data_IF_450837622018
#
_entry.id   IF_450837622018
#
_cell.length_a   1.000
_cell.length_b   1.000
_cell.length_c   1.000
_cell.angle_alpha   90.00
_cell.angle_beta   90.00
_cell.angle_gamma   90.00
#
_symmetry.space_group_name_H-M   'P 1'
#
loop_
_entity.id
_entity.type
_entity.pdbx_description
1 polymer ?
#
# COMPACT_ATOMS: atom_id res chain seq x y z
N UNK A 1 -1.77 -9.13 -35.06
CA UNK A 1 -3.03 -8.32 -34.18
C UNK A 1 -2.02 -7.47 -32.95
N UNK A 2 -2.85 -6.62 -32.28
CA UNK A 2 -2.43 -5.62 -31.38
C UNK A 2 -2.33 -6.96 -29.97
N UNK A 3 -1.16 -6.38 -28.81
CA UNK A 3 -0.91 -6.99 -28.02
C UNK A 3 -2.46 -6.56 -27.20
N UNK A 4 -3.36 -5.33 -27.23
CA UNK A 4 -4.46 -5.77 -26.48
C UNK A 4 -5.70 -6.54 -27.03
N UNK A 5 -5.68 -6.86 -28.08
CA UNK A 5 -6.69 -7.60 -28.76
C UNK A 5 -6.14 -9.23 -27.89
N UNK A 6 -5.04 -9.31 -28.13
CA UNK A 6 -4.33 -10.62 -28.11
C UNK A 6 -4.73 -11.14 -26.35
N UNK A 7 -4.73 -10.02 -25.05
CA UNK A 7 -5.10 -9.87 -23.79
C UNK A 7 -6.11 -9.92 -23.79
N UNK A 8 -7.24 -8.98 -24.87
CA UNK A 8 -9.16 -9.77 -24.29
C UNK A 8 -9.00 -11.30 -24.72
N UNK A 9 -8.56 -11.78 -26.20
CA UNK A 9 -8.83 -12.86 -26.11
C UNK A 9 -8.50 -14.13 -25.20
N UNK A 10 -7.31 -13.51 -24.43
CA UNK A 10 -6.79 -14.41 -23.20
C UNK A 10 -7.80 -14.18 -22.00
N UNK A 11 -8.01 -13.77 -22.02
CA UNK A 11 -9.56 -12.85 -20.70
C UNK A 11 -10.51 -13.94 -21.12
N UNK A 12 -11.09 -13.53 -22.83
CA UNK A 12 -12.19 -14.49 -22.80
C UNK A 12 -12.01 -16.23 -22.56
N UNK A 13 -10.83 -16.65 -22.91
CA UNK A 13 -10.69 -18.06 -22.98
C UNK A 13 -10.57 -18.48 -21.36
N UNK A 14 -9.63 -17.27 -20.51
CA UNK A 14 -9.74 -17.42 -18.74
C UNK A 14 -11.12 -17.83 -18.62
N UNK A 15 -12.17 -16.90 -18.79
CA UNK A 15 -13.32 -16.90 -18.18
C UNK A 15 -14.20 -18.17 -18.86
N UNK A 16 -13.74 -18.81 -19.66
CA UNK A 16 -14.53 -20.53 -20.00
C UNK A 16 -13.41 -21.15 -19.80
N UNK A 17 -12.82 -21.20 -18.60
CA UNK A 17 -12.15 -22.22 -17.56
C UNK A 17 -10.38 -22.67 -18.43
N UNK A 18 -9.77 -21.70 -19.38
CA UNK A 18 -9.02 -21.91 -19.97
C UNK A 18 -7.78 -21.68 -18.91
N UNK A 19 -7.19 -22.22 -18.27
CA UNK A 19 -6.01 -21.97 -17.80
C UNK A 19 -4.97 -20.50 -18.17
N UNK A 20 -4.68 -19.49 -17.94
CA UNK A 20 -3.89 -18.22 -18.09
C UNK A 20 -2.49 -18.93 -18.03
N UNK A 21 -1.65 -18.45 -19.31
CA UNK A 21 -0.75 -18.53 -19.39
C UNK A 21 0.16 -18.20 -17.83
N UNK A 22 1.13 -18.71 -17.50
CA UNK A 22 2.15 -18.16 -16.45
C UNK A 22 2.49 -16.81 -16.40
N UNK A 23 2.30 -16.00 -15.36
CA UNK A 23 2.50 -14.62 -15.35
C UNK A 23 4.27 -14.83 -15.29
N UNK A 24 4.73 -14.34 -16.67
CA UNK A 24 6.15 -13.58 -16.53
C UNK A 24 6.33 -12.88 -15.18
N UNK A 25 7.27 -12.81 -14.32
CA UNK A 25 7.92 -11.89 -13.62
C UNK A 25 8.19 -10.30 -14.11
N UNK A 26 9.05 -10.46 -15.11
CA UNK A 26 9.32 -9.79 -16.00
C UNK A 26 8.46 -8.64 -16.54
N UNK A 27 7.46 -9.72 -17.23
CA UNK A 27 6.50 -8.75 -17.86
C UNK A 27 5.08 -8.20 -16.67
N UNK A 28 5.22 -8.81 -15.80
CA UNK A 28 4.24 -8.64 -14.79
C UNK A 28 5.52 -6.87 -14.06
N UNK A 29 6.72 -7.35 -13.57
CA UNK A 29 6.93 -6.05 -13.33
C UNK A 29 6.86 -5.07 -14.24
N UNK A 30 6.99 -4.91 -15.92
CA UNK A 30 6.78 -4.23 -16.65
C UNK A 30 5.70 -3.81 -16.51
N UNK A 31 4.56 -4.23 -16.81
CA UNK A 31 3.14 -3.65 -17.10
C UNK A 31 2.63 -3.23 -16.06
N UNK A 32 2.79 -3.35 -14.71
CA UNK A 32 2.96 -3.00 -13.43
C UNK A 32 3.25 -1.36 -13.32
N UNK A 33 4.45 -1.26 -13.44
CA UNK A 33 5.39 -0.16 -13.52
C UNK A 33 4.29 1.17 -14.73
N UNK A 34 4.21 0.77 -15.81
CA UNK A 34 3.26 1.24 -17.25
C UNK A 34 2.00 1.72 -16.35
N UNK A 35 1.57 0.45 -15.92
CA UNK A 35 0.08 1.11 -15.39
C UNK A 35 0.11 2.20 -14.05
N UNK A 36 1.32 1.87 -13.35
CA UNK A 36 1.79 3.01 -12.12
C UNK A 36 1.83 4.30 -12.54
N UNK A 37 2.70 4.70 -14.15
CA UNK A 37 2.79 5.51 -15.03
C UNK A 37 2.04 6.19 -15.56
N UNK A 38 0.82 5.36 -15.99
CA UNK A 38 -0.48 6.22 -16.46
C UNK A 38 -1.59 5.95 -15.66
N UNK A 39 -1.55 5.62 -14.12
CA UNK A 39 -2.58 5.82 -13.40
C UNK A 39 -2.90 6.53 -12.44
N UNK A 40 -3.39 7.26 -12.39
CA UNK A 40 -3.85 8.51 -10.85
C UNK A 40 -4.45 7.35 -9.72
N UNK A 41 -4.36 6.26 -9.53
CA UNK A 41 -4.75 5.41 -8.48
C UNK A 41 -3.85 5.31 -6.94
N UNK A 42 -2.82 5.78 -7.00
CA UNK A 42 -1.80 6.43 -5.92
C UNK A 42 -2.71 7.88 -5.45
N UNK A 43 -3.08 8.76 -6.49
CA UNK A 43 -3.20 9.80 -5.70
C UNK A 43 -5.19 10.12 -5.70
N UNK A 44 -6.17 9.40 -6.06
CA UNK A 44 -7.22 8.75 -5.73
C UNK A 44 -7.12 7.78 -4.55
N UNK A 45 -6.36 7.10 -4.20
CA UNK A 45 -6.32 6.34 -3.10
C UNK A 45 -6.19 7.03 -1.97
N UNK A 46 -4.87 8.22 -2.22
CA UNK A 46 -4.72 9.00 -1.05
C UNK A 46 -5.47 9.97 -0.71
N UNK A 47 -6.18 10.49 -1.64
CA UNK A 47 -7.08 11.75 -1.46
C UNK A 47 -8.47 11.28 -0.27
N UNK A 48 -8.78 9.43 -1.09
CA UNK A 48 -10.39 9.18 -0.42
C UNK A 48 -9.78 8.18 0.99
N UNK A 49 -8.41 8.39 1.16
CA UNK A 49 -8.01 8.08 2.51
C UNK A 49 -7.84 8.99 3.79
N UNK A 50 -7.18 10.44 2.94
CA UNK A 50 -7.49 11.23 3.98
C UNK A 50 -8.58 12.23 4.12
N UNK A 51 -9.74 11.76 3.19
CA UNK A 51 -11.08 12.69 3.10
C UNK A 51 -11.80 11.26 4.16
N UNK A 52 -11.91 10.76 4.10
CA UNK A 52 -12.19 9.58 5.55
C UNK A 52 -11.81 9.38 6.41
N UNK A 53 -10.70 9.99 6.89
CA UNK A 53 -9.98 9.41 7.58
C UNK A 53 -10.41 11.16 8.10
N UNK A 54 -10.34 12.35 7.84
CA UNK A 54 -10.55 13.74 8.18
C UNK A 54 -12.17 13.52 8.57
N UNK A 55 -13.06 12.72 7.65
CA UNK A 55 -14.49 12.99 8.30
C UNK A 55 -14.89 12.08 9.75
N UNK A 56 -14.08 11.05 9.81
CA UNK A 56 -14.29 9.62 10.63
C UNK A 56 -13.69 10.17 11.84
N UNK A 57 -12.08 11.11 12.20
CA UNK A 57 -11.42 11.14 13.26
C UNK A 57 -11.35 13.05 13.12
N UNK A 58 -11.90 13.59 12.72
CA UNK A 58 -12.04 14.70 13.30
C UNK A 58 -11.87 15.38 14.91
N UNK A 59 -12.73 14.85 15.65
CA UNK A 59 -12.08 15.69 16.92
C UNK A 59 -10.77 14.84 17.40
N UNK A 60 -10.58 13.54 17.25
CA UNK A 60 -9.03 12.54 17.53
C UNK A 60 -8.25 13.81 17.49
N UNK A 61 -7.45 14.26 18.94
CA UNK A 61 -5.65 14.76 19.04
C UNK A 61 -4.61 13.64 18.24
N UNK A 62 -5.01 12.32 18.90
CA UNK A 62 -4.27 11.24 18.33
C UNK A 62 -4.56 10.37 17.04
N UNK A 63 -3.49 9.87 16.33
CA UNK A 63 -4.30 8.52 15.85
C UNK A 63 -2.79 7.44 15.85
N UNK A 64 -3.57 6.33 16.02
CA UNK A 64 -2.83 4.85 15.53
C UNK A 64 -2.87 4.33 14.17
N UNK A 65 -2.40 4.33 13.25
CA UNK A 65 -2.08 3.92 11.68
C UNK A 65 -1.58 2.48 11.26
N UNK A 66 -2.36 0.88 10.78
CA UNK A 66 -1.12 -0.03 10.66
C UNK A 66 -1.72 0.14 8.98
N UNK A 67 -0.50 -0.23 8.47
CA UNK A 67 -0.92 -0.41 7.05
C UNK A 67 0.23 -1.64 6.31
N UNK A 68 -1.02 -2.87 5.56
CA UNK A 68 -0.53 -3.99 5.47
C UNK A 68 0.07 -4.15 4.14
N UNK A 69 1.39 -4.52 3.92
CA UNK A 69 1.38 -4.59 2.53
C UNK A 69 2.41 -2.87 1.61
N UNK A 70 2.84 -2.08 3.07
CA UNK A 70 2.78 -0.50 2.72
C UNK A 70 2.97 -0.66 1.34
N UNK A 71 4.25 -1.29 0.67
CA UNK A 71 5.19 -1.03 -0.21
C UNK A 71 6.44 -0.38 -0.02
N UNK A 72 6.39 0.57 -0.74
CA UNK A 72 7.66 1.53 -0.87
C UNK A 72 6.95 2.94 -0.29
N UNK A 73 5.59 3.02 0.35
CA UNK A 73 4.62 3.74 1.56
C UNK A 73 4.88 5.13 0.58
N UNK A 74 4.70 5.30 -0.56
CA UNK A 74 4.00 6.50 -1.89
C UNK A 74 2.74 7.02 -1.35
N UNK A 75 2.05 5.89 -1.03
CA UNK A 75 0.49 6.27 -0.67
C UNK A 75 0.90 7.07 0.77
N UNK A 76 0.67 6.08 2.23
CA UNK A 76 1.17 6.00 3.24
C UNK A 76 1.67 7.55 3.37
N UNK A 77 3.06 7.96 3.25
CA UNK A 77 3.72 8.81 3.31
C UNK A 77 2.53 10.42 2.96
N UNK A 78 1.87 10.13 1.88
CA UNK A 78 1.04 11.48 1.78
C UNK A 78 -0.10 11.18 2.72
N UNK A 79 -0.92 10.46 3.52
CA UNK A 79 -1.78 10.15 4.43
C UNK A 79 -1.28 10.59 5.18
N UNK A 80 0.00 9.89 6.06
CA UNK A 80 0.78 10.61 6.96
C UNK A 80 1.13 12.27 7.03
N UNK A 81 1.54 12.82 6.31
CA UNK A 81 2.13 14.16 5.92
C UNK A 81 0.51 15.11 6.07
N UNK A 82 -0.50 14.41 5.52
CA UNK A 82 -2.23 15.32 5.66
C UNK A 82 -2.32 15.10 6.92
N UNK A 83 -2.10 13.97 7.83
CA UNK A 83 -2.81 13.79 9.05
C UNK A 83 -2.57 14.71 9.78
N UNK A 84 -0.78 14.85 10.05
CA UNK A 84 -0.05 15.02 11.23
C UNK A 84 -0.23 16.70 11.22
N UNK A 85 -1.03 17.09 10.18
CA UNK A 85 -1.46 19.00 9.92
C UNK A 85 -2.34 19.23 11.06
N UNK A 86 -3.39 18.07 11.15
CA UNK A 86 -4.58 18.52 12.41
C UNK A 86 -4.36 18.03 13.28
N UNK A 87 -3.11 16.77 14.00
CA UNK A 87 -3.10 15.87 14.65
C UNK A 87 -1.59 16.30 15.27
N UNK A 88 -2.10 16.24 16.81
CA UNK A 88 -0.80 16.38 17.94
C UNK A 88 -0.22 14.94 17.92
N UNK A 89 -0.03 13.81 17.68
CA UNK A 89 0.65 12.64 17.53
C UNK A 89 -0.24 11.63 16.19
N UNK A 90 0.18 11.27 15.59
CA UNK A 90 0.06 10.37 15.03
C UNK A 90 1.53 9.02 14.70
N UNK A 91 0.88 7.97 14.98
CA UNK A 91 1.27 6.44 15.01
C UNK A 91 1.33 6.24 13.49
N UNK A 92 2.15 5.56 13.07
CA UNK A 92 2.47 4.75 11.59
C UNK A 92 2.78 3.47 11.30
N UNK A 93 2.48 2.52 11.45
CA UNK A 93 3.03 1.00 11.41
C UNK A 93 2.81 0.53 9.79
N UNK A 94 3.76 0.55 9.14
CA UNK A 94 3.85 -0.38 8.18
C UNK A 94 4.34 -1.95 8.15
N UNK A 95 3.62 -2.73 7.42
CA UNK A 95 3.93 -4.16 7.25
C UNK A 95 4.19 -4.36 6.04
N UNK A 96 5.62 -5.03 5.21
CA UNK A 96 6.25 -5.04 3.96
C UNK A 96 6.85 -6.84 3.81
N UNK A 97 6.31 -7.47 2.72
CA UNK A 97 7.78 -8.60 2.71
C UNK A 97 9.32 -7.85 2.06
N UNK A 98 8.69 -7.48 1.32
CA UNK A 98 10.21 -6.46 0.38
C UNK A 98 10.62 -6.06 1.25
N UNK A 99 12.52 -5.91 1.03
CA UNK A 99 13.25 -5.60 2.46
C UNK A 99 13.29 -3.78 1.85
N UNK A 100 13.77 -3.59 0.20
CA UNK A 100 13.95 -2.56 0.00
C UNK A 100 12.83 -1.44 -0.20
N UNK A 101 11.71 -2.41 -0.37
CA UNK A 101 10.51 -1.48 -0.65
C UNK A 101 10.10 -0.77 0.84
N UNK A 102 10.18 -2.02 1.92
CA UNK A 102 10.30 -1.37 3.44
C UNK A 102 10.79 -0.23 3.88
N UNK A 103 12.16 -0.81 3.36
CA UNK A 103 13.47 0.29 3.67
C UNK A 103 13.18 1.99 3.08
N UNK A 104 12.72 1.98 1.82
CA UNK A 104 11.99 3.35 1.42
C UNK A 104 10.89 3.95 2.15
N UNK A 105 10.20 2.93 2.42
CA UNK A 105 8.82 3.28 3.23
C UNK A 105 8.86 3.55 3.90
N UNK A 106 10.30 3.45 5.69
CA UNK A 106 10.56 3.33 6.70
C UNK A 106 11.34 5.06 6.74
N UNK A 107 12.42 5.21 5.75
CA UNK A 107 12.87 6.74 5.15
C UNK A 107 11.70 7.96 4.72
N UNK A 108 10.91 7.50 4.10
CA UNK A 108 9.92 8.37 3.65
C UNK A 108 8.97 8.65 4.88
N UNK A 109 8.81 7.73 5.97
CA UNK A 109 7.97 7.85 7.52
C UNK A 109 9.11 9.08 8.63
N UNK A 110 10.16 8.43 8.42
CA UNK A 110 11.25 9.35 8.74
C UNK A 110 11.16 10.38 8.64
N UNK A 111 11.33 10.88 6.91
CA UNK A 111 11.57 12.28 6.62
C UNK A 111 10.02 13.17 7.22
N UNK A 112 9.01 12.57 8.03
CA UNK A 112 7.42 13.29 8.03
C UNK A 112 7.85 13.62 9.40
N UNK A 113 8.24 15.07 9.83
CA UNK A 113 7.76 16.04 11.04
C UNK A 113 7.08 15.32 11.90
N UNK A 114 7.01 14.64 12.96
CA UNK A 114 6.05 14.99 14.46
C UNK A 114 5.18 13.15 13.73
N UNK A 115 5.77 12.46 12.98
CA UNK A 115 5.08 11.05 12.67
C UNK A 115 5.84 10.32 13.88
N UNK A 116 4.97 9.20 14.50
CA UNK A 116 6.25 7.94 14.98
C UNK A 116 6.03 7.18 13.69
N UNK A 117 6.94 6.80 13.22
CA UNK A 117 7.10 5.75 12.04
C UNK A 117 7.64 4.44 12.22
N UNK A 118 6.86 3.58 12.07
CA UNK A 118 7.95 2.34 12.09
C UNK A 118 7.54 0.83 11.09
N UNK A 119 8.12 0.58 10.45
CA UNK A 119 7.72 -0.84 9.37
C UNK A 119 8.71 -2.13 9.43
N UNK A 120 7.50 -3.05 9.82
CA UNK A 120 8.03 -4.34 9.95
C UNK A 120 8.05 -5.16 8.81
N UNK A 121 9.66 -5.59 8.52
CA UNK A 121 10.13 -6.39 7.32
C UNK A 121 9.20 -7.89 7.64
N UNK A 122 8.34 -8.64 6.61
CA UNK A 122 7.31 -9.86 6.53
C UNK A 122 6.54 -9.85 6.14
N UNK A 123 6.05 -11.08 5.96
CA UNK A 123 4.71 -11.55 5.71
C UNK A 123 3.44 -10.95 6.96
N UNK A 124 2.13 -10.68 6.58
CA UNK A 124 1.21 -9.98 7.65
C UNK A 124 1.28 -10.67 8.86
N UNK A 125 1.12 -12.24 8.43
CA UNK A 125 0.61 -13.16 9.25
C UNK A 125 2.02 -13.64 10.54
N UNK A 126 3.10 -13.31 10.07
CA UNK A 126 4.30 -13.18 10.88
C UNK A 126 4.80 -12.13 11.80
N UNK A 127 4.36 -10.74 11.58
CA UNK A 127 4.40 -9.81 11.94
C UNK A 127 3.37 -9.54 13.10
N UNK A 128 2.10 -10.04 12.72
CA UNK A 128 0.68 -9.64 13.18
C UNK A 128 1.17 -10.29 15.01
N UNK A 129 1.82 -11.37 15.08
CA UNK A 129 2.24 -11.48 16.20
C UNK A 129 3.31 -10.31 17.25
N UNK A 130 3.68 -9.63 16.62
CA UNK A 130 4.50 -8.85 17.46
C UNK A 130 4.02 -7.36 17.26
N UNK A 131 2.97 -7.31 17.30
CA UNK A 131 1.69 -5.93 16.90
C UNK A 131 0.56 -6.26 17.96
N UNK A 132 0.64 -7.68 18.45
CA UNK A 132 -0.53 -8.22 19.38
C UNK A 132 -1.10 -7.38 20.40
N UNK A 133 -0.02 -6.01 21.46
CA UNK A 133 -0.31 -5.40 22.12
C UNK A 133 -0.77 -3.96 21.88
N UNK A 134 -0.70 -3.80 20.75
CA UNK A 134 -1.12 -2.22 20.29
C UNK A 134 -2.08 -2.23 19.64
N UNK A 135 -2.70 -1.15 19.80
CA UNK A 135 -4.37 -0.93 19.28
C UNK A 135 -4.08 0.18 18.35
N UNK A 136 -4.75 0.12 17.36
CA UNK A 136 -4.64 1.06 16.33
C UNK A 136 -6.16 1.65 15.53
N UNK A 137 -6.23 2.90 15.16
CA UNK A 137 -7.35 3.44 15.08
C UNK A 137 -8.40 3.22 13.44
N UNK A 138 -6.97 2.71 12.39
CA UNK A 138 -7.33 2.21 11.45
C UNK A 138 -6.34 1.58 11.14
N UNK A 139 -6.75 0.25 10.44
CA UNK A 139 -6.07 -0.37 9.36
C UNK A 139 -6.16 -0.73 7.98
N UNK A 140 -5.18 -0.78 7.45
CA UNK A 140 -5.03 -0.19 5.91
C UNK A 140 -4.59 -1.20 5.14
N UNK A 141 -5.42 -2.04 4.25
CA UNK A 141 -4.84 -2.87 3.46
C UNK A 141 -5.07 -2.43 2.12
N UNK A 142 -4.33 -1.74 1.37
CA UNK A 142 -4.59 -1.41 -0.27
C UNK A 142 -3.21 -1.72 -0.60
N UNK A 143 -3.54 -2.50 -2.21
CA UNK A 143 -2.48 -2.82 -3.05
C UNK A 143 -1.68 -3.92 -2.68
N UNK A 144 -2.10 -4.99 -2.38
CA UNK A 144 -1.17 -6.08 -2.98
C UNK A 144 -0.14 -6.05 -3.79
N UNK A 145 0.93 -6.00 -3.79
CA UNK A 145 1.93 -6.13 -4.57
C UNK A 145 2.29 -7.31 -4.05
N UNK A 146 2.14 -8.68 -4.76
CA UNK A 146 2.82 -9.93 -4.62
C UNK A 146 3.74 -9.84 -4.94
N UNK A 147 5.11 -9.43 -3.92
CA UNK A 147 5.98 -9.66 -4.26
C UNK A 147 6.38 -11.33 -4.98
N UNK A 148 6.40 -11.64 -5.95
CA UNK A 148 6.48 -12.86 -6.56
C UNK A 148 8.02 -13.55 -6.56
N UNK A 149 8.01 -13.61 -5.38
CA UNK A 149 9.96 -14.15 -4.52
C UNK A 149 9.62 -14.71 -3.55
#
# INVERSE_FOLDING_TARGET
MSRVNEAFSQLRDALNGRQLPYLDPEYYAEAHLLFELCSNQRSLTANWLCKWTGDHFRDSSSMAILSVGCGKGIVDFQVATHLIVDKSSLMYVGVEPNVDDANVCQDLLDSTDGVEGSVLVGKWPDCASKLHDKQFDVILFYTLSLSCG
#
